data_IF_258494965464
#
_entry.id   IF_258494965464
#
_cell.length_a   1.000
_cell.length_b   1.000
_cell.length_c   1.000
_cell.angle_alpha   90.00
_cell.angle_beta   90.00
_cell.angle_gamma   90.00
#
_symmetry.space_group_name_H-M   'P 1'
#
loop_
_entity.id
_entity.type
_entity.pdbx_description
1 polymer ?
#
# COMPACT_ATOMS: atom_id res chain seq x y z
N UNK A 1 -6.50 6.04 18.64
CA UNK A 1 -7.11 6.46 17.48
C UNK A 1 -8.84 7.42 17.69
N UNK A 2 -8.66 8.04 16.65
CA UNK A 2 -10.24 8.79 16.95
C UNK A 2 -11.11 7.88 15.92
N UNK A 3 -11.84 7.82 16.46
CA UNK A 3 -12.96 7.38 15.52
C UNK A 3 -13.50 8.74 14.38
N UNK A 4 -14.11 7.39 13.53
CA UNK A 4 -14.76 8.18 12.33
C UNK A 4 -15.96 8.63 12.38
N UNK A 5 -16.77 9.93 11.92
CA UNK A 5 -17.31 10.80 12.28
C UNK A 5 -18.56 11.04 10.74
N UNK A 6 -19.46 11.32 10.93
CA UNK A 6 -20.16 11.66 10.05
C UNK A 6 -20.40 10.69 8.98
N UNK A 7 -20.25 10.99 7.81
CA UNK A 7 -20.44 10.01 6.37
C UNK A 7 -18.93 9.29 6.31
N UNK A 8 -17.97 9.54 7.07
CA UNK A 8 -16.61 8.58 6.99
C UNK A 8 -16.34 7.17 6.90
N UNK A 9 -15.38 7.07 5.61
CA UNK A 9 -15.28 5.69 5.59
C UNK A 9 -14.09 5.54 6.04
N UNK A 10 -13.81 4.05 6.77
CA UNK A 10 -12.73 3.24 7.36
C UNK A 10 -12.26 2.39 6.75
N UNK A 11 -10.84 3.01 5.95
CA UNK A 11 -9.74 2.40 5.29
C UNK A 11 -8.41 1.89 5.62
N UNK A 12 -8.78 0.52 5.54
CA UNK A 12 -7.27 -0.45 5.71
C UNK A 12 -6.54 -0.86 4.35
N UNK A 13 -5.65 -0.92 4.64
CA UNK A 13 -4.67 -1.37 3.36
C UNK A 13 -3.29 -1.72 4.04
N UNK A 14 -2.95 -3.19 2.78
CA UNK A 14 -1.46 -4.17 3.38
C UNK A 14 -0.83 -4.42 2.16
N UNK A 15 0.57 -4.36 2.24
CA UNK A 15 1.53 -4.53 1.20
C UNK A 15 2.73 -5.21 1.39
N UNK A 16 3.22 -5.67 0.79
CA UNK A 16 4.37 -6.18 0.90
C UNK A 16 5.48 -5.34 -0.16
N UNK A 17 6.45 -4.98 1.04
CA UNK A 17 7.48 -3.65 0.23
C UNK A 17 8.71 -4.46 1.06
N UNK A 18 9.74 -4.45 0.13
CA UNK A 18 11.53 -4.81 0.14
C UNK A 18 11.98 -3.49 1.32
N UNK A 19 12.32 -3.78 2.08
CA UNK A 19 13.30 -3.07 3.06
C UNK A 19 14.27 -2.74 2.95
N UNK A 20 15.24 -2.08 2.31
CA UNK A 20 16.83 -1.87 2.61
C UNK A 20 17.53 -1.76 4.08
N UNK A 21 17.88 -3.14 4.46
CA UNK A 21 18.88 -3.29 5.71
C UNK A 21 19.35 -2.27 6.00
N UNK A 22 19.68 -1.39 7.23
CA UNK A 22 21.29 -0.32 6.64
C UNK A 22 21.73 -1.88 7.32
N UNK A 23 23.25 -1.75 6.78
CA UNK A 23 24.56 -2.85 7.71
C UNK A 23 24.82 -2.07 8.98
N UNK A 24 24.97 -3.02 9.47
CA UNK A 24 25.80 -2.94 10.74
C UNK A 24 27.31 -2.34 10.93
N UNK A 25 27.62 -1.99 12.05
CA UNK A 25 28.76 -0.76 11.79
C UNK A 25 29.85 -2.22 11.53
N UNK A 26 29.80 -3.41 11.93
CA UNK A 26 30.70 -4.51 11.46
C UNK A 26 31.02 -4.83 9.89
N UNK A 27 29.66 -4.90 9.40
CA UNK A 27 29.76 -5.17 8.00
C UNK A 27 30.16 -4.18 7.44
N UNK A 28 30.00 -2.66 7.67
CA UNK A 28 30.40 -1.25 7.15
C UNK A 28 32.01 -1.68 7.18
N UNK A 29 32.71 -1.41 8.55
CA UNK A 29 34.00 -1.79 8.66
C UNK A 29 34.75 -2.65 7.44
N UNK A 30 34.05 -3.69 6.72
CA UNK A 30 34.69 -4.94 5.73
C UNK A 30 34.58 -4.16 4.37
N UNK A 31 33.68 -3.62 3.95
CA UNK A 31 32.92 -2.36 2.62
C UNK A 31 34.06 -1.71 2.81
N UNK A 32 35.18 -1.64 2.52
CA UNK A 32 35.79 -0.22 1.75
C UNK A 32 35.42 -0.38 0.34
N UNK A 33 35.34 0.93 0.05
CA UNK A 33 34.31 1.25 -1.48
C UNK A 33 35.28 0.98 -3.09
N UNK A 34 34.67 0.46 -3.48
CA UNK A 34 35.01 0.19 -5.02
C UNK A 34 34.01 1.50 -5.96
N UNK A 35 34.65 2.64 -5.30
CA UNK A 35 34.12 3.86 -5.69
C UNK A 35 34.67 3.92 -7.53
N UNK A 36 33.18 3.42 -8.34
CA UNK A 36 33.00 4.08 -9.97
C UNK A 36 31.68 4.72 -9.80
N UNK A 37 31.22 5.40 -9.27
CA UNK A 37 30.11 6.28 -9.62
C UNK A 37 29.89 6.54 -11.47
N UNK A 38 28.94 5.79 -12.11
CA UNK A 38 28.10 6.37 -13.37
C UNK A 38 26.84 6.78 -12.82
N UNK A 39 26.79 8.58 -12.63
CA UNK A 39 25.88 9.23 -12.88
C UNK A 39 24.63 9.14 -14.16
N UNK A 40 23.55 8.52 -13.97
CA UNK A 40 22.41 8.33 -15.03
C UNK A 40 21.26 8.88 -14.52
N UNK A 41 20.51 9.04 -15.49
CA UNK A 41 19.12 10.23 -14.57
C UNK A 41 17.84 9.44 -14.55
N UNK A 42 16.97 10.22 -14.16
CA UNK A 42 15.75 9.33 -13.07
C UNK A 42 14.83 8.56 -14.05
N UNK A 43 14.90 8.64 -15.38
CA UNK A 43 13.20 8.81 -16.01
C UNK A 43 12.81 7.40 -16.81
N UNK A 44 13.82 6.67 -16.96
CA UNK A 44 13.62 5.34 -17.62
C UNK A 44 13.40 4.14 -16.76
N UNK A 45 12.70 3.44 -16.38
CA UNK A 45 12.78 2.19 -16.04
C UNK A 45 12.91 1.02 -17.07
N UNK A 46 14.07 0.56 -16.95
CA UNK A 46 15.02 -0.35 -18.18
C UNK A 46 16.07 -0.72 -17.40
N UNK A 47 15.65 -1.40 -15.92
CA UNK A 47 16.75 -2.28 -15.08
C UNK A 47 16.55 -3.58 -15.75
N UNK A 48 17.45 -4.18 -16.18
CA UNK A 48 17.95 -5.42 -15.63
C UNK A 48 17.95 -5.37 -14.52
N UNK A 49 17.68 -6.42 -12.99
CA UNK A 49 17.49 -6.19 -11.84
C UNK A 49 19.18 -6.13 -11.48
N UNK A 50 19.52 -4.21 -10.63
CA UNK A 50 20.18 -3.98 -10.80
C UNK A 50 20.17 -5.10 -9.05
N UNK A 51 21.59 -6.05 -8.99
CA UNK A 51 21.47 -6.95 -7.58
C UNK A 51 22.21 -5.43 -6.68
N UNK A 52 20.74 -5.27 -5.83
CA UNK A 52 21.11 -4.37 -5.00
C UNK A 52 22.20 -5.00 -3.61
N UNK A 53 23.09 -4.71 -3.66
CA UNK A 53 23.74 -4.84 -2.94
C UNK A 53 23.80 -4.84 -1.32
N UNK A 54 22.73 -4.81 -0.73
CA UNK A 54 22.00 -4.57 0.62
C UNK A 54 21.32 -5.63 0.51
N UNK A 55 20.86 -6.20 1.72
CA UNK A 55 20.36 -7.76 1.85
C UNK A 55 18.76 -6.59 2.41
N UNK A 56 18.04 -6.55 1.49
CA UNK A 56 17.07 -6.48 1.02
C UNK A 56 15.90 -7.02 1.93
N UNK A 57 14.83 -7.06 2.93
CA UNK A 57 13.99 -7.99 3.61
C UNK A 57 12.34 -7.44 3.15
N UNK A 58 11.92 -8.22 2.86
CA UNK A 58 10.71 -8.26 3.04
C UNK A 58 9.82 -7.39 4.02
N UNK A 59 8.79 -6.67 4.32
CA UNK A 59 8.62 -6.42 5.23
C UNK A 59 6.99 -6.59 5.07
N UNK A 60 5.73 -7.01 5.88
CA UNK A 60 4.26 -6.62 5.68
C UNK A 60 4.38 -5.11 6.16
N UNK A 61 3.58 -4.49 5.65
CA UNK A 61 3.03 -3.05 5.50
C UNK A 61 1.71 -2.81 5.97
N UNK A 62 1.18 -2.32 7.03
CA UNK A 62 -0.39 -2.17 6.73
C UNK A 62 -0.55 -0.49 7.07
N UNK A 63 -1.75 -0.01 6.45
CA UNK A 63 -2.08 1.20 7.31
C UNK A 63 -3.77 1.36 7.05
N UNK A 64 -3.81 2.63 8.26
CA UNK A 64 -5.48 2.47 8.28
C UNK A 64 -5.87 4.12 8.39
N UNK A 65 -6.92 4.62 7.97
CA UNK A 65 -7.27 5.97 8.39
C UNK A 65 -8.50 6.25 7.73
N UNK A 66 -9.22 7.55 8.13
CA UNK A 66 -10.48 7.89 7.99
C UNK A 66 -10.84 8.66 6.78
N UNK A 67 -11.63 9.06 5.61
CA UNK A 67 -11.56 9.89 5.01
C UNK A 67 -13.02 9.76 4.43
N UNK A 68 -13.37 10.96 4.05
CA UNK A 68 -14.80 11.22 3.60
C UNK A 68 -14.63 10.94 2.05
N UNK A 69 -16.20 10.48 1.54
CA UNK A 69 -16.90 10.33 0.90
C UNK A 69 -15.61 10.98 -0.65
N UNK A 70 -15.62 10.35 -1.84
CA UNK A 70 -15.16 11.02 -2.79
C UNK A 70 -16.46 10.53 -4.16
N UNK A 71 -17.52 10.97 -3.95
CA UNK A 71 -18.35 10.31 -5.32
C UNK A 71 -18.01 11.13 -6.93
N UNK A 72 -17.62 10.00 -7.65
CA UNK A 72 -17.22 10.61 -8.97
C UNK A 72 -18.05 9.82 -10.32
N UNK A 73 -18.14 10.36 -11.19
CA UNK A 73 -18.59 9.86 -12.77
C UNK A 73 -17.48 9.26 -12.86
N UNK A 74 -17.69 8.03 -13.99
CA UNK A 74 -16.89 7.45 -14.93
C UNK A 74 -16.16 7.95 -15.37
N UNK A 75 -16.77 9.15 -16.04
CA UNK A 75 -15.83 10.43 -16.92
C UNK A 75 -14.99 10.93 -16.02
N UNK A 76 -14.82 11.39 -14.99
CA UNK A 76 -14.46 11.84 -13.55
C UNK A 76 -13.09 10.92 -13.31
N UNK A 77 -13.23 9.87 -13.25
CA UNK A 77 -12.58 8.71 -13.03
C UNK A 77 -11.29 8.65 -14.36
N UNK A 78 -11.82 8.40 -15.15
CA UNK A 78 -10.85 7.84 -16.78
C UNK A 78 -10.15 9.26 -16.68
N UNK A 79 -10.61 10.44 -16.59
CA UNK A 79 -10.03 11.93 -16.56
C UNK A 79 -8.75 11.83 -15.84
N UNK A 80 -9.41 11.67 -14.63
CA UNK A 80 -8.11 11.41 -13.44
C UNK A 80 -6.74 10.80 -13.21
N UNK A 81 -7.25 9.29 -14.78
CA UNK A 81 -6.22 8.52 -15.30
C UNK A 81 -5.09 8.66 -15.99
N UNK A 82 -6.07 9.44 -17.05
CA UNK A 82 -5.55 9.47 -18.39
C UNK A 82 -5.07 10.73 -18.73
N UNK A 83 -5.38 11.46 -18.01
CA UNK A 83 -4.79 13.30 -17.89
C UNK A 83 -3.70 13.55 -18.29
N UNK A 84 -3.49 14.33 -19.43
CA UNK A 84 -2.09 14.84 -20.24
C UNK A 84 -1.09 15.81 -18.99
N UNK A 85 -0.28 15.88 -18.71
CA UNK A 85 0.56 17.03 -18.35
C UNK A 85 0.23 17.64 -18.31
N UNK A 86 -0.26 18.21 -19.59
CA UNK A 86 -0.50 19.89 -19.97
C UNK A 86 -1.68 20.05 -19.74
N UNK A 87 -2.91 18.83 -19.85
CA UNK A 87 -4.19 19.60 -19.51
C UNK A 87 -4.62 20.03 -18.11
N UNK A 88 -4.89 21.44 -18.39
CA UNK A 88 -5.04 21.94 -16.65
C UNK A 88 -6.40 21.21 -16.48
N UNK A 89 -6.42 20.61 -14.85
CA UNK A 89 -7.90 20.49 -14.08
C UNK A 89 -8.78 21.85 -14.58
N UNK A 90 -9.57 21.77 -14.47
CA UNK A 90 -11.01 22.71 -14.46
C UNK A 90 -10.53 23.25 -13.00
N UNK A 91 -9.92 24.20 -12.75
CA UNK A 91 -9.81 25.18 -11.45
C UNK A 91 -11.05 25.00 -10.77
N UNK A 92 -12.10 25.50 -12.25
CA UNK A 92 -13.40 26.20 -10.97
C UNK A 92 -14.52 25.07 -11.24
N UNK A 93 -14.07 23.31 -11.21
CA UNK A 93 -15.79 22.95 -11.38
C UNK A 93 -15.39 21.98 -10.47
N UNK A 94 -13.78 21.59 -9.79
CA UNK A 94 -13.63 20.32 -9.17
C UNK A 94 -13.53 19.94 -7.63
N UNK A 95 -14.32 19.49 -6.78
CA UNK A 95 -14.70 19.66 -5.38
C UNK A 95 -12.80 18.97 -5.09
N UNK A 96 -12.55 19.93 -3.98
CA UNK A 96 -11.06 19.23 -3.29
C UNK A 96 -11.19 17.91 -2.75
N UNK A 97 -10.25 17.31 -3.54
CA UNK A 97 -10.26 15.46 -3.28
C UNK A 97 -10.03 15.88 -1.50
N UNK A 98 -10.94 14.87 -0.92
CA UNK A 98 -10.55 14.70 0.48
C UNK A 98 -9.33 14.16 0.74
N UNK A 99 -8.96 14.84 1.74
CA UNK A 99 -7.70 13.89 2.65
C UNK A 99 -7.86 13.07 3.62
N UNK A 100 -7.09 12.28 3.49
CA UNK A 100 -7.06 10.92 4.69
C UNK A 100 -6.93 11.45 5.57
N UNK A 101 -7.98 11.32 7.12
CA UNK A 101 -7.73 11.47 8.80
C UNK A 101 -6.68 10.45 9.61
N UNK A 102 -6.14 11.29 10.39
CA UNK A 102 -5.22 10.57 11.32
C UNK A 102 -4.49 8.53 10.87
N UNK A 103 -4.06 9.01 9.29
CA UNK A 103 -3.76 7.87 9.09
C UNK A 103 -2.29 7.59 9.87
N UNK A 104 -2.42 6.14 10.45
CA UNK A 104 -1.61 5.15 10.52
C UNK A 104 -0.91 4.26 9.75
N UNK A 105 0.39 3.90 10.28
CA UNK A 105 1.17 2.95 9.50
C UNK A 105 1.73 2.19 10.01
N UNK A 106 1.74 0.93 10.50
CA UNK A 106 2.45 -0.35 11.28
C UNK A 106 3.32 -0.83 10.18
N UNK A 107 4.65 -1.70 10.38
CA UNK A 107 5.75 -2.56 9.69
C UNK A 107 6.20 -3.60 9.98
N UNK A 108 6.01 -4.86 9.76
CA UNK A 108 6.18 -6.15 10.56
C UNK A 108 7.27 -6.87 9.27
N UNK A 109 8.72 -7.02 10.24
CA UNK A 109 10.18 -7.81 9.64
C UNK A 109 9.27 -9.42 10.38
N UNK A 110 8.82 -9.69 11.03
CA UNK A 110 8.75 -10.82 11.55
C UNK A 110 8.90 -11.90 10.83
N UNK A 111 9.01 -13.14 11.27
CA UNK A 111 9.52 -14.61 10.00
C UNK A 111 9.46 -15.74 11.37
N UNK A 112 8.90 -16.49 10.82
CA UNK A 112 8.61 -17.73 11.78
C UNK A 112 10.29 -18.89 11.58
N UNK A 113 10.37 -19.85 11.63
CA UNK A 113 11.40 -20.63 11.92
C UNK A 113 11.69 -20.88 10.42
N UNK A 114 10.78 -21.18 9.80
CA UNK A 114 11.13 -21.33 8.20
C UNK A 114 10.85 -20.05 7.46
N UNK A 115 11.60 -19.03 8.22
CA UNK A 115 11.62 -17.53 7.11
C UNK A 115 10.21 -16.96 6.41
N UNK A 116 9.41 -17.73 6.72
CA UNK A 116 7.97 -17.17 6.30
C UNK A 116 7.60 -15.61 6.76
N UNK A 117 6.86 -14.91 6.33
CA UNK A 117 6.19 -13.88 6.65
C UNK A 117 4.87 -13.96 7.33
N UNK A 118 4.92 -14.92 7.81
CA UNK A 118 3.24 -15.85 8.39
C UNK A 118 3.11 -14.99 9.46
N UNK A 119 4.12 -14.49 10.36
CA UNK A 119 3.99 -13.78 11.56
C UNK A 119 3.75 -12.49 11.55
N UNK A 120 4.64 -11.92 10.22
CA UNK A 120 4.31 -10.82 9.78
C UNK A 120 2.70 -10.42 9.80
N UNK A 121 2.18 -11.06 8.63
CA UNK A 121 1.26 -10.91 8.54
C UNK A 121 -0.39 -10.86 9.53
N UNK A 122 0.02 -11.35 10.41
CA UNK A 122 -1.09 -12.11 11.99
C UNK A 122 -0.67 -10.83 12.31
N UNK A 123 0.62 -10.52 12.51
CA UNK A 123 0.59 -8.97 13.15
C UNK A 123 -0.16 -7.83 12.69
N UNK A 124 -0.10 -7.80 11.37
CA UNK A 124 -0.53 -6.46 10.54
C UNK A 124 -2.04 -6.73 10.40
N UNK A 125 -2.48 -7.76 9.89
CA UNK A 125 -4.15 -8.25 10.17
C UNK A 125 -4.59 -7.87 11.88
N UNK A 126 -4.05 -8.21 13.29
CA UNK A 126 -4.52 -7.67 14.42
C UNK A 126 -4.40 -6.42 14.53
N UNK A 127 -3.42 -5.98 14.46
CA UNK A 127 -2.97 -4.31 14.52
C UNK A 127 -4.55 -3.74 13.25
N UNK A 128 -4.35 -4.24 12.07
CA UNK A 128 -5.52 -3.73 11.25
C UNK A 128 -6.74 -3.74 11.85
N UNK A 129 -7.21 -5.45 12.82
CA UNK A 129 -8.59 -5.31 13.40
C UNK A 129 -8.89 -4.26 14.25
N UNK A 130 -7.76 -4.31 14.98
CA UNK A 130 -7.99 -3.43 15.92
C UNK A 130 -7.75 -1.40 15.50
N UNK A 131 -7.56 -1.56 14.45
CA UNK A 131 -7.72 -0.07 13.63
C UNK A 131 -9.18 0.27 13.59
N UNK A 132 -9.47 -1.12 13.06
CA UNK A 132 -11.42 -0.71 12.48
C UNK A 132 -12.17 -0.77 13.76
N UNK A 133 -12.08 -1.36 14.91
CA UNK A 133 -12.65 -1.64 15.86
C UNK A 133 -12.55 0.07 16.73
N UNK A 134 -11.50 0.38 16.88
CA UNK A 134 -11.38 1.49 17.43
C UNK A 134 -12.11 3.12 16.61
N UNK A 135 -11.92 3.08 15.38
CA UNK A 135 -12.66 4.08 14.26
C UNK A 135 -14.00 3.76 14.07
N UNK A 136 -14.71 2.45 14.59
CA UNK A 136 -15.83 1.72 14.44
C UNK A 136 -16.33 1.30 15.31
N UNK A 137 -16.48 2.31 16.52
CA UNK A 137 -16.75 1.33 17.69
C UNK A 137 -18.03 1.07 17.88
N UNK A 138 -19.01 1.90 16.86
CA UNK A 138 -20.53 1.81 16.97
C UNK A 138 -21.12 0.65 15.29
N UNK A 139 -19.89 0.12 14.55
CA UNK A 139 -20.15 -0.64 13.01
C UNK A 139 -20.89 0.55 11.96
N UNK A 140 -21.47 1.75 12.40
CA UNK A 140 -22.12 2.46 11.42
C UNK A 140 -21.35 3.19 9.97
N UNK A 141 -20.08 2.71 9.78
CA UNK A 141 -19.21 3.61 9.33
C UNK A 141 -18.77 1.96 8.57
N UNK A 142 -18.71 2.75 6.71
CA UNK A 142 -18.26 1.52 5.94
C UNK A 142 -16.69 1.21 6.01
N UNK A 143 -16.44 -0.08 6.12
CA UNK A 143 -15.01 -0.59 6.15
C UNK A 143 -14.53 -0.90 4.69
N UNK A 144 -13.38 -0.40 4.50
CA UNK A 144 -13.20 -0.79 3.49
C UNK A 144 -11.16 -1.17 3.54
N UNK A 145 -10.80 -2.66 2.77
CA UNK A 145 -9.89 -2.95 2.63
C UNK A 145 -9.08 -2.73 1.20
N UNK A 146 -8.50 -2.44 0.88
CA UNK A 146 -7.26 -2.15 -0.42
C UNK A 146 -6.33 -2.97 -0.43
N UNK A 147 -5.95 -3.78 -1.35
CA UNK A 147 -4.95 -4.80 -1.53
C UNK A 147 -4.51 -4.88 -2.70
N UNK A 148 -3.19 -5.43 -3.52
CA UNK A 148 -2.97 -5.66 -4.65
C UNK A 148 -2.86 -6.26 -5.38
N UNK A 149 -3.51 -7.59 -4.79
CA UNK A 149 -3.57 -8.98 -5.37
C UNK A 149 -3.15 -9.99 -4.99
N UNK A 150 -2.25 -10.00 -3.99
CA UNK A 150 -1.51 -11.46 -3.56
C UNK A 150 -2.36 -11.84 -2.61
N UNK A 151 -2.65 -13.13 -3.02
CA UNK A 151 -3.38 -14.03 -2.48
C UNK A 151 -2.92 -14.33 -1.00
N UNK A 152 -1.86 -14.25 -0.35
CA UNK A 152 -1.67 -14.36 1.17
C UNK A 152 -2.27 -13.07 1.72
N UNK A 153 -2.43 -12.03 1.32
CA UNK A 153 -2.99 -11.01 1.75
C UNK A 153 -4.73 -11.11 1.89
N UNK A 154 -4.85 -11.52 0.38
CA UNK A 154 -6.40 -11.68 0.40
C UNK A 154 -7.23 -12.45 1.81
N UNK A 155 -6.14 -13.75 2.36
CA UNK A 155 -6.59 -14.84 3.44
C UNK A 155 -6.61 -13.57 4.28
N UNK A 156 -5.62 -12.89 4.61
CA UNK A 156 -5.39 -11.98 5.77
C UNK A 156 -6.94 -11.08 5.60
N UNK A 157 -7.53 -10.71 4.37
CA UNK A 157 -8.97 -9.89 4.78
C UNK A 157 -10.30 -10.63 4.71
N UNK A 158 -10.08 -12.36 4.64
CA UNK A 158 -10.94 -12.84 4.95
C UNK A 158 -10.96 -13.45 6.54
N UNK A 159 -9.98 -13.13 7.42
CA UNK A 159 -10.06 -12.89 8.64
C UNK A 159 -10.67 -11.27 9.11
N UNK A 160 -10.28 -10.39 8.41
CA UNK A 160 -10.78 -9.19 9.17
C UNK A 160 -12.63 -8.92 8.58
N UNK A 161 -12.55 -10.18 7.70
CA UNK A 161 -14.38 -10.04 7.45
C UNK A 161 -15.13 -10.43 8.50
N UNK A 162 -14.29 -11.57 8.98
CA UNK A 162 -15.32 -12.40 10.20
C UNK A 162 -15.96 -11.54 11.32
N UNK A 163 -15.49 -9.79 11.44
CA UNK A 163 -15.40 -8.53 12.56
C UNK A 163 -16.98 -7.88 11.86
N UNK A 164 -17.15 -7.92 10.82
CA UNK A 164 -18.70 -7.56 10.34
C UNK A 164 -18.52 -7.18 8.76
N UNK A 165 -19.09 -5.97 8.09
CA UNK A 165 -18.90 -5.91 6.86
C UNK A 165 -18.42 -4.82 5.88
N UNK A 166 -17.03 -5.28 5.89
CA UNK A 166 -15.83 -5.40 5.45
C UNK A 166 -15.93 -5.36 3.54
N UNK A 167 -15.77 -4.21 3.04
CA UNK A 167 -15.70 -4.49 1.66
C UNK A 167 -14.28 -4.62 1.04
N UNK A 168 -13.95 -5.27 0.21
CA UNK A 168 -12.47 -5.42 -0.05
C UNK A 168 -12.68 -4.75 -1.76
N UNK A 169 -11.50 -3.92 -2.16
CA UNK A 169 -11.43 -3.45 -3.28
C UNK A 169 -9.94 -3.72 -3.62
N UNK A 170 -9.45 -4.12 -5.14
CA UNK A 170 -8.24 -4.50 -5.65
C UNK A 170 -7.66 -2.96 -5.93
N UNK A 171 -6.66 -2.67 -5.75
CA UNK A 171 -6.06 -1.80 -6.62
C UNK A 171 -5.74 -2.40 -7.71
N UNK A 172 -6.49 -1.21 -8.67
CA UNK A 172 -6.82 -1.76 -10.03
C UNK A 172 -5.29 -0.71 -10.75
N UNK A 173 -4.34 0.13 -9.77
CA UNK A 173 -3.89 0.73 -10.47
C UNK A 173 -2.41 -0.16 -10.53
N UNK A 174 -2.11 -1.08 -9.43
CA UNK A 174 -1.27 -2.20 -9.23
C UNK A 174 -1.81 -3.63 -10.52
N UNK A 175 -2.94 -4.04 -10.23
CA UNK A 175 -3.08 -4.72 -10.71
C UNK A 175 -3.04 -4.59 -12.45
N UNK A 176 -2.95 -3.62 -13.15
CA UNK A 176 -3.25 -2.89 -14.23
C UNK A 176 -1.43 -3.16 -15.17
N UNK A 177 -0.24 -3.16 -14.04
CA UNK A 177 0.40 -3.43 -14.48
C UNK A 177 0.71 -4.53 -14.48
N UNK A 178 0.08 -5.78 -13.97
CA UNK A 178 0.39 -6.83 -14.30
C UNK A 178 -0.44 -7.47 -15.64
N UNK A 179 -1.68 -7.10 -15.77
CA UNK A 179 -2.12 -7.09 -17.20
C UNK A 179 -1.73 -6.54 -17.96
N UNK A 180 -1.38 -5.20 -18.13
CA UNK A 180 0.23 -5.08 -19.24
C UNK A 180 0.80 -6.01 -19.87
N UNK A 181 1.84 -6.44 -18.75
CA UNK A 181 2.60 -7.71 -19.06
C UNK A 181 2.50 -8.66 -19.53
N UNK A 182 0.79 -9.17 -18.68
CA UNK A 182 0.12 -10.57 -19.83
C UNK A 182 -0.24 -10.21 -21.00
N UNK A 183 -0.69 -9.03 -21.53
CA UNK A 183 -0.61 -9.06 -22.47
C UNK A 183 0.23 -8.70 -23.86
N UNK A 184 1.36 -7.83 -23.28
CA UNK A 184 2.77 -8.35 -23.91
C UNK A 184 3.70 -9.59 -24.25
N UNK A 185 3.09 -10.36 -23.26
CA UNK A 185 3.28 -11.64 -23.54
C UNK A 185 2.48 -12.83 -24.51
N UNK A 186 1.41 -12.14 -25.17
CA UNK A 186 1.31 -12.64 -26.19
C UNK A 186 1.14 -12.05 -27.31
#
# INVERSE_FOLDING_TARGET
VEPAQGARLVVGTADGKGVVMRKSAEEKAVDEPNDQDTYKPACMESKPPKSHSGKQKMAILGAAYSIEPNPRTPEEVLESLFRTPDGKRPEQTAKPRPKPLCKHLRASLQRDEADTLQPAREEICHWLADEYRQRNPCGTHLQILIMDGEETLWEMGEELQRDGSLIEILDLLHASSYVWKAVQAL
#
